data_IF_382437326460
#
_entry.id   IF_382437326460
#
_cell.length_a   1.000
_cell.length_b   1.000
_cell.length_c   1.000
_cell.angle_alpha   90.00
_cell.angle_beta   90.00
_cell.angle_gamma   90.00
#
_symmetry.space_group_name_H-M   'P 1'
#
loop_
_entity.id
_entity.type
_entity.pdbx_description
1 polymer ?
#
# COMPACT_ATOMS: atom_id res chain seq x y z
N UNK A 1 22.91 8.46 5.13
CA UNK A 1 21.92 8.62 4.45
C UNK A 1 21.01 7.65 5.71
N UNK A 2 21.07 6.73 6.43
CA UNK A 2 19.51 6.12 6.83
C UNK A 2 19.72 6.24 8.40
N UNK A 3 21.17 6.97 8.71
CA UNK A 3 21.56 6.97 10.12
C UNK A 3 20.93 8.96 10.51
N UNK A 4 21.35 9.68 9.27
CA UNK A 4 20.80 10.75 9.28
C UNK A 4 19.12 10.98 8.95
N UNK A 5 18.60 10.30 8.66
CA UNK A 5 17.31 9.83 8.52
C UNK A 5 16.41 9.90 9.54
N UNK A 6 17.05 8.71 10.29
CA UNK A 6 16.90 8.02 11.65
C UNK A 6 16.98 9.29 12.44
N UNK A 7 18.14 10.21 12.84
CA UNK A 7 18.47 10.77 13.64
C UNK A 7 17.34 11.96 13.44
N UNK A 8 17.02 12.61 12.36
CA UNK A 8 15.66 13.92 11.91
C UNK A 8 14.43 12.82 12.41
N UNK A 9 14.03 11.86 12.13
CA UNK A 9 12.91 11.07 12.48
C UNK A 9 12.92 11.47 13.87
N UNK A 10 13.99 10.75 14.78
CA UNK A 10 13.72 11.02 16.32
C UNK A 10 13.75 12.56 16.71
N UNK A 11 14.29 13.29 15.98
CA UNK A 11 14.29 14.82 16.58
C UNK A 11 13.00 15.21 15.94
N UNK A 12 12.15 14.85 14.97
CA UNK A 12 11.22 14.95 14.70
C UNK A 12 10.09 14.59 15.69
N UNK A 13 10.28 13.71 16.80
CA UNK A 13 9.14 12.85 17.62
C UNK A 13 8.66 11.61 16.85
N UNK A 14 8.98 11.33 15.54
CA UNK A 14 7.89 10.59 14.58
C UNK A 14 8.94 9.36 15.10
N UNK A 15 7.80 8.46 15.95
CA UNK A 15 7.60 6.63 16.10
C UNK A 15 7.12 6.34 14.73
N UNK A 16 8.65 5.60 14.05
CA UNK A 16 7.90 4.24 12.74
C UNK A 16 7.01 3.08 14.05
N UNK A 17 5.85 3.12 14.18
CA UNK A 17 5.23 1.96 14.90
C UNK A 17 4.42 1.29 13.82
N UNK A 18 4.70 0.55 13.53
CA UNK A 18 4.10 -0.87 12.57
C UNK A 18 2.93 -1.46 13.44
N UNK A 19 1.94 -0.56 14.43
CA UNK A 19 0.93 -1.07 14.60
C UNK A 19 -0.32 0.12 15.15
N UNK A 20 0.43 1.46 15.10
CA UNK A 20 0.33 2.60 15.84
C UNK A 20 -0.63 4.01 14.86
N UNK A 21 -1.16 4.80 15.10
CA UNK A 21 -2.21 5.69 14.31
C UNK A 21 -0.63 6.85 14.32
N UNK A 22 -0.44 7.13 13.51
CA UNK A 22 0.31 8.16 13.81
C UNK A 22 -0.11 9.59 13.94
N UNK A 23 0.53 9.95 15.48
CA UNK A 23 -0.54 11.33 15.99
C UNK A 23 0.38 12.27 15.15
N UNK A 24 -0.28 13.06 14.43
CA UNK A 24 -0.58 13.90 13.01
C UNK A 24 -0.15 15.40 13.84
N UNK A 25 0.27 15.33 14.73
CA UNK A 25 0.48 17.34 15.63
C UNK A 25 1.65 17.64 15.36
N UNK A 26 2.56 16.76 14.87
CA UNK A 26 4.20 17.71 14.43
C UNK A 26 4.08 17.78 13.21
N UNK A 27 3.48 17.05 12.22
CA UNK A 27 4.04 17.25 10.47
C UNK A 27 3.52 18.79 10.17
N UNK A 28 3.51 19.24 10.29
CA UNK A 28 2.79 21.11 9.73
C UNK A 28 4.66 21.54 9.85
N UNK A 29 5.42 21.01 11.17
CA UNK A 29 6.82 21.61 11.29
C UNK A 29 7.89 20.92 10.33
N UNK A 30 7.26 19.55 9.82
CA UNK A 30 8.37 19.04 9.24
C UNK A 30 8.01 19.02 7.75
N UNK A 31 7.45 19.74 7.28
CA UNK A 31 6.67 19.59 5.72
C UNK A 31 8.08 19.87 4.55
N UNK A 32 9.10 20.86 5.42
CA UNK A 32 10.50 21.06 4.17
C UNK A 32 11.30 20.67 4.08
N UNK A 33 11.60 19.13 5.34
CA UNK A 33 12.54 18.68 5.62
C UNK A 33 12.66 17.06 4.91
N UNK A 34 11.72 16.81 4.08
CA UNK A 34 12.20 15.93 2.52
C UNK A 34 11.66 16.02 1.70
N UNK A 35 11.88 15.24 0.74
CA UNK A 35 10.85 15.65 -0.50
C UNK A 35 9.40 14.23 -0.70
N UNK A 36 8.68 14.87 -0.93
CA UNK A 36 7.64 13.79 -0.78
C UNK A 36 7.17 13.47 -1.92
N UNK A 37 7.76 13.17 -3.29
CA UNK A 37 7.87 12.65 -4.33
C UNK A 37 9.32 12.70 -4.85
N UNK A 38 8.96 11.50 -5.76
CA UNK A 38 10.69 11.14 -6.68
C UNK A 38 10.91 11.95 -7.65
N UNK A 39 9.48 12.94 -8.03
CA UNK A 39 9.21 14.04 -9.39
C UNK A 39 9.93 15.48 -8.58
N UNK A 40 9.55 16.07 -7.15
CA UNK A 40 10.46 16.84 -6.51
C UNK A 40 11.74 16.59 -6.57
N UNK A 41 12.31 15.49 -6.27
CA UNK A 41 14.09 15.39 -6.12
C UNK A 41 14.40 15.22 -7.29
N UNK A 42 13.92 15.10 -8.75
CA UNK A 42 14.44 14.79 -10.24
C UNK A 42 14.46 16.18 -10.48
N UNK A 43 13.28 17.33 -10.39
CA UNK A 43 13.36 18.56 -10.55
C UNK A 43 14.50 19.46 -10.47
N UNK A 44 14.75 19.01 -8.65
CA UNK A 44 16.20 19.85 -7.91
C UNK A 44 17.61 19.43 -8.42
N UNK A 45 17.49 18.48 -8.87
CA UNK A 45 18.80 17.69 -9.55
C UNK A 45 19.06 18.11 -11.25
N UNK A 46 17.70 18.15 -11.26
CA UNK A 46 17.93 18.81 -12.94
C UNK A 46 18.16 20.64 -12.98
N UNK A 47 17.89 20.90 -11.74
CA UNK A 47 18.50 22.13 -11.93
C UNK A 47 19.74 22.35 -11.67
N UNK A 48 20.17 21.75 -10.87
CA UNK A 48 21.84 21.48 -10.21
C UNK A 48 22.40 21.40 -11.28
N UNK A 49 22.04 20.39 -12.21
CA UNK A 49 22.61 20.02 -14.02
C UNK A 49 22.47 21.31 -14.57
N UNK A 50 21.55 21.91 -14.73
CA UNK A 50 21.73 22.76 -15.55
C UNK A 50 22.47 24.41 -15.16
N UNK A 51 22.77 24.53 -13.97
CA UNK A 51 23.45 25.18 -13.54
C UNK A 51 24.52 24.76 -13.87
N UNK A 52 25.31 23.85 -13.28
CA UNK A 52 26.70 23.45 -13.91
C UNK A 52 26.62 23.22 -15.11
N UNK A 53 25.83 22.66 -16.23
CA UNK A 53 25.93 23.11 -17.70
C UNK A 53 26.37 24.31 -18.02
N UNK A 54 25.97 25.71 -17.48
CA UNK A 54 25.96 26.91 -17.97
C UNK A 54 27.00 27.22 -17.10
N UNK A 55 27.70 26.58 -16.38
CA UNK A 55 28.80 27.05 -16.10
C UNK A 55 30.42 26.37 -16.59
N UNK A 56 30.18 25.68 -17.56
CA UNK A 56 30.77 24.60 -18.19
C UNK A 56 31.80 23.89 -17.32
N UNK A 57 30.59 23.29 -16.31
CA UNK A 57 31.11 22.33 -15.16
C UNK A 57 30.85 21.03 -15.93
N UNK A 58 31.57 20.19 -15.13
CA UNK A 58 31.55 18.80 -15.72
C UNK A 58 30.03 17.92 -14.59
N UNK A 59 28.86 17.72 -15.11
CA UNK A 59 28.12 16.83 -14.56
C UNK A 59 27.42 15.42 -14.57
N UNK A 60 28.76 14.95 -14.56
CA UNK A 60 28.87 12.81 -14.49
C UNK A 60 27.92 12.50 -13.10
N UNK A 61 28.78 13.25 -11.71
CA UNK A 61 28.10 12.93 -10.56
C UNK A 61 26.30 12.78 -10.87
N UNK A 62 25.88 14.31 -11.47
CA UNK A 62 24.41 14.50 -11.26
C UNK A 62 23.54 13.80 -12.66
N UNK A 63 24.50 13.29 -13.12
CA UNK A 63 24.03 12.37 -14.29
C UNK A 63 23.47 10.85 -13.90
N UNK A 64 24.71 10.88 -13.36
CA UNK A 64 24.62 9.28 -12.56
C UNK A 64 23.86 9.22 -11.38
N UNK A 65 23.51 10.54 -10.50
CA UNK A 65 22.17 10.27 -9.34
C UNK A 65 20.63 10.01 -10.16
N UNK A 66 20.67 10.80 -11.40
CA UNK A 66 19.43 11.30 -12.38
C UNK A 66 19.11 9.84 -12.78
N UNK A 67 20.11 9.17 -13.15
CA UNK A 67 20.09 7.97 -13.84
C UNK A 67 19.51 6.92 -12.66
N UNK A 68 19.95 7.09 -11.30
CA UNK A 68 19.68 5.80 -10.07
C UNK A 68 18.29 5.85 -9.68
N UNK A 69 17.92 7.53 -9.93
CA UNK A 69 16.66 7.92 -9.22
C UNK A 69 15.63 7.81 -10.63
N UNK A 70 15.64 7.88 -11.67
CA UNK A 70 15.10 7.77 -12.65
C UNK A 70 14.78 5.94 -12.66
N UNK A 71 15.81 4.88 -12.06
CA UNK A 71 15.46 3.82 -12.15
C UNK A 71 15.07 3.34 -10.76
N UNK A 72 15.52 3.31 -9.65
CA UNK A 72 14.82 3.26 -8.23
C UNK A 72 14.18 3.85 -7.65
N UNK A 73 13.80 5.03 -8.03
CA UNK A 73 13.11 6.14 -7.00
C UNK A 73 13.88 6.47 -5.52
N UNK A 74 12.51 6.12 -5.03
CA UNK A 74 13.11 6.37 -3.73
C UNK A 74 13.30 4.70 -2.71
N UNK A 75 12.72 3.52 -3.44
CA UNK A 75 12.34 1.89 -3.57
C UNK A 75 14.20 1.70 -4.32
N UNK A 76 14.69 0.45 -3.40
CA UNK A 76 15.88 -0.12 -3.93
C UNK A 76 14.97 -1.15 -4.98
N UNK A 77 13.89 -1.54 -4.72
CA UNK A 77 13.09 -2.75 -5.85
C UNK A 77 11.79 -2.76 -5.50
N UNK A 78 10.52 -2.94 -6.57
CA UNK A 78 9.09 -3.32 -6.66
C UNK A 78 9.42 -4.71 -5.31
N UNK A 79 8.43 -5.10 -4.67
CA UNK A 79 8.07 -6.24 -4.24
C UNK A 79 6.65 -6.94 -4.47
N UNK A 80 6.51 -8.11 -5.18
CA UNK A 80 5.29 -8.95 -4.80
C UNK A 80 5.05 -9.24 -3.95
N UNK A 81 3.59 -8.76 -3.54
CA UNK A 81 2.85 -9.37 -2.74
C UNK A 81 1.92 -10.85 -3.04
N UNK A 82 2.78 -12.15 -2.47
CA UNK A 82 2.39 -13.42 -2.75
C UNK A 82 1.53 -13.98 -1.45
N UNK A 83 0.04 -14.00 -1.62
CA UNK A 83 -0.56 -15.16 -0.42
C UNK A 83 -1.16 -16.29 -1.52
N UNK A 84 -1.94 -17.18 -0.30
CA UNK A 84 -2.62 -18.11 -1.30
C UNK A 84 -4.14 -17.74 -1.21
N UNK A 85 -4.70 -18.42 -1.84
CA UNK A 85 -6.02 -17.84 -1.80
C UNK A 85 -7.08 -18.05 -0.66
N UNK A 86 -6.80 -19.42 -0.24
CA UNK A 86 -7.86 -19.90 1.27
C UNK A 86 -7.70 -18.80 2.03
N UNK A 87 -6.61 -18.13 2.09
CA UNK A 87 -6.76 -16.82 3.13
C UNK A 87 -7.78 -15.68 2.70
N UNK A 88 -7.86 -15.56 1.59
CA UNK A 88 -8.92 -14.76 1.46
C UNK A 88 -10.20 -15.33 1.46
N UNK A 89 -10.69 -16.61 1.29
CA UNK A 89 -11.87 -16.93 1.36
C UNK A 89 -12.13 -17.24 3.11
N UNK A 90 -11.59 -17.57 3.88
CA UNK A 90 -11.01 -17.34 4.96
C UNK A 90 -11.61 -16.18 5.88
N UNK A 91 -11.16 -15.18 5.32
CA UNK A 91 -11.15 -14.03 5.92
C UNK A 91 -12.55 -13.51 5.61
N UNK A 92 -13.10 -13.30 4.56
CA UNK A 92 -14.86 -13.09 3.97
C UNK A 92 -15.74 -14.18 4.81
N UNK A 93 -15.39 -15.26 4.86
CA UNK A 93 -16.15 -16.29 5.57
C UNK A 93 -16.24 -15.65 7.15
N UNK A 94 -15.14 -15.27 7.81
CA UNK A 94 -15.01 -15.03 8.80
C UNK A 94 -16.27 -13.45 8.81
N UNK A 95 -15.77 -12.46 8.13
CA UNK A 95 -16.15 -11.56 7.84
C UNK A 95 -18.49 -11.54 7.95
N UNK A 96 -18.38 -12.43 6.80
CA UNK A 96 -19.47 -12.70 6.49
C UNK A 96 -20.46 -13.41 7.64
N UNK A 97 -19.92 -14.10 8.18
CA UNK A 97 -20.03 -14.77 9.70
C UNK A 97 -20.60 -13.11 10.79
N UNK A 98 -19.65 -12.64 11.23
CA UNK A 98 -19.66 -11.60 11.89
C UNK A 98 -20.62 -10.55 11.76
N UNK A 99 -20.93 -10.36 10.27
CA UNK A 99 -22.02 -9.29 10.16
C UNK A 99 -23.45 -9.88 10.38
N UNK A 100 -23.37 -11.42 10.51
CA UNK A 100 -24.72 -12.34 10.61
C UNK A 100 -25.52 -11.80 9.28
N UNK A 101 -24.48 -11.99 8.07
CA UNK A 101 -25.39 -11.78 6.50
C UNK A 101 -25.94 -13.43 6.52
N UNK A 102 -27.34 -13.57 6.45
CA UNK A 102 -28.01 -15.17 6.18
C UNK A 102 -27.13 -15.95 5.16
N UNK A 103 -25.92 -15.67 4.85
CA UNK A 103 -25.13 -16.19 4.05
C UNK A 103 -24.23 -16.60 4.78
N UNK A 104 -23.64 -18.21 4.48
CA UNK A 104 -22.63 -19.15 4.94
C UNK A 104 -21.82 -18.81 3.48
N UNK A 105 -20.86 -18.28 3.28
CA UNK A 105 -20.23 -18.07 2.12
C UNK A 105 -19.55 -19.26 1.23
N UNK A 106 -18.91 -20.35 2.77
CA UNK A 106 -18.00 -21.39 2.12
C UNK A 106 -19.03 -22.04 1.20
N UNK A 107 -20.81 -22.09 2.00
CA UNK A 107 -21.75 -22.97 1.54
C UNK A 107 -22.30 -22.58 0.36
N UNK A 108 -21.83 -21.05 -0.52
CA UNK A 108 -22.13 -20.69 -1.79
C UNK A 108 -21.50 -21.58 -2.91
N UNK A 109 -22.74 -21.68 -3.99
CA UNK A 109 -21.69 -22.15 -5.37
C UNK A 109 -21.32 -21.23 -5.93
N UNK A 110 -20.17 -21.30 -6.75
CA UNK A 110 -19.74 -20.25 -7.46
C UNK A 110 -19.81 -19.10 -8.26
N UNK A 111 -21.33 -19.27 -8.64
CA UNK A 111 -22.56 -18.07 -9.41
C UNK A 111 -22.94 -17.34 -8.48
N UNK A 112 -22.79 -17.93 -6.71
CA UNK A 112 -23.84 -17.29 -6.21
C UNK A 112 -22.51 -16.52 -5.44
N UNK A 113 -21.25 -16.48 -5.14
CA UNK A 113 -20.10 -16.17 -4.29
C UNK A 113 -19.59 -15.08 -5.23
N UNK A 114 -19.78 -15.06 -6.68
CA UNK A 114 -18.98 -14.10 -8.11
C UNK A 114 -20.64 -13.39 -7.88
N UNK A 115 -21.43 -13.72 -7.70
CA UNK A 115 -22.82 -12.52 -7.57
C UNK A 115 -22.76 -11.43 -6.35
N UNK A 116 -22.59 -12.38 -5.54
CA UNK A 116 -22.61 -11.42 -4.09
C UNK A 116 -21.22 -10.80 -3.60
N UNK A 117 -20.06 -11.04 -4.27
CA UNK A 117 -19.08 -10.23 -4.34
C UNK A 117 -18.84 -8.93 -5.38
N UNK A 118 -19.64 -9.74 -6.92
CA UNK A 118 -19.67 -8.26 -7.84
C UNK A 118 -20.62 -6.96 -6.67
N UNK A 119 -21.81 -8.09 -5.99
CA UNK A 119 -22.74 -6.64 -5.32
C UNK A 119 -22.22 -5.99 -4.38
N UNK A 120 -21.12 -6.32 -3.45
CA UNK A 120 -20.42 -5.74 -2.78
C UNK A 120 -19.41 -4.97 -3.19
N UNK A 121 -18.90 -5.28 -4.06
CA UNK A 121 -17.74 -4.35 -5.47
C UNK A 121 -18.11 -3.23 -5.39
N UNK A 122 -19.82 -2.84 -5.87
CA UNK A 122 -20.43 -2.29 -6.12
C UNK A 122 -21.18 -1.13 -5.22
N UNK A 123 -21.36 -1.86 -3.96
CA UNK A 123 -22.16 -0.73 -2.69
C UNK A 123 -20.78 0.14 -1.93
N UNK A 124 -21.39 1.14 -1.62
CA UNK A 124 -20.10 2.02 -1.10
C UNK A 124 -20.66 1.96 0.87
N UNK A 125 -21.26 1.58 1.11
CA UNK A 125 -21.20 0.96 2.37
C UNK A 125 -19.71 0.38 2.63
N UNK A 126 -19.00 0.76 3.72
CA UNK A 126 -17.89 -0.14 4.55
C UNK A 126 -18.47 -1.45 5.14
N UNK A 127 -17.79 -2.62 4.48
CA UNK A 127 -18.02 -3.66 4.89
C UNK A 127 -16.53 -4.15 6.52
N UNK A 128 -15.60 -3.76 6.14
CA UNK A 128 -15.34 -4.05 7.58
C UNK A 128 -15.36 -3.70 8.90
N UNK A 129 -15.90 -3.55 9.85
CA UNK A 129 -16.07 -2.89 11.17
C UNK A 129 -14.50 -3.10 11.81
N UNK A 130 -14.36 -2.07 12.30
CA UNK A 130 -12.90 -1.12 13.11
C UNK A 130 -13.05 -1.77 14.23
N UNK A 131 -13.56 -1.92 15.10
CA UNK A 131 -13.51 -2.62 16.31
C UNK A 131 -13.95 -4.18 16.46
N UNK A 132 -13.36 -4.87 15.81
CA UNK A 132 -13.68 -6.22 15.67
C UNK A 132 -12.34 -6.99 16.44
N UNK A 133 -12.50 -8.24 16.89
CA UNK A 133 -11.45 -8.95 17.18
C UNK A 133 -11.69 -10.50 16.67
N UNK A 134 -11.03 -10.28 15.00
CA UNK A 134 -10.76 -11.08 14.21
C UNK A 134 -9.30 -12.19 14.53
N UNK A 135 -9.91 -13.70 13.73
CA UNK A 135 -8.73 -14.63 14.35
C UNK A 135 -7.31 -13.55 13.66
N UNK A 136 -6.25 -14.60 14.08
CA UNK A 136 -4.90 -14.40 13.79
C UNK A 136 -5.03 -14.24 12.65
N UNK A 137 -5.76 -15.55 11.41
CA UNK A 137 -5.10 -15.17 9.95
C UNK A 137 -5.91 -14.61 9.33
N UNK A 138 -6.94 -14.13 9.68
CA UNK A 138 -7.53 -12.71 9.20
C UNK A 138 -7.39 -11.54 9.37
N UNK A 139 -6.54 -11.22 10.79
CA UNK A 139 -6.20 -9.90 10.88
C UNK A 139 -4.92 -9.68 10.16
N UNK A 140 -3.89 -11.06 10.06
CA UNK A 140 -3.04 -10.67 9.41
C UNK A 140 -3.20 -10.78 7.58
N UNK A 141 -4.34 -11.43 8.03
CA UNK A 141 -4.73 -11.06 5.90
C UNK A 141 -5.08 -9.82 5.51
N UNK A 142 -5.93 -8.93 6.95
CA UNK A 142 -6.30 -7.09 6.67
C UNK A 142 -5.15 -6.48 6.27
N UNK A 143 -3.86 -6.80 7.43
CA UNK A 143 -3.06 -6.53 7.68
C UNK A 143 -2.03 -6.21 6.50
N UNK A 144 -1.66 -6.86 5.41
CA UNK A 144 -0.68 -6.89 4.74
C UNK A 144 -1.28 -6.04 3.91
N UNK A 145 -3.05 -6.02 3.25
CA UNK A 145 -3.57 -4.84 2.32
C UNK A 145 -3.20 -3.55 3.04
N UNK A 146 -3.75 -3.28 4.53
CA UNK A 146 -3.35 -2.12 5.25
C UNK A 146 -2.03 -1.72 5.01
N UNK A 147 -0.63 -2.47 5.38
CA UNK A 147 0.82 -2.46 4.72
C UNK A 147 1.31 -2.08 3.46
N UNK A 148 0.15 -2.80 2.62
CA UNK A 148 0.47 -2.24 1.17
C UNK A 148 -0.16 -0.89 0.77
N UNK A 149 -1.53 -0.50 1.16
CA UNK A 149 -1.49 0.82 1.02
C UNK A 149 -0.70 1.89 1.95
N UNK A 150 -0.09 1.76 2.54
CA UNK A 150 0.74 2.81 3.77
C UNK A 150 1.77 2.29 2.40
N UNK A 151 2.78 1.33 2.35
CA UNK A 151 3.63 1.61 1.48
C UNK A 151 3.50 2.43 0.20
N UNK A 152 2.25 2.16 -0.13
CA UNK A 152 2.49 2.84 -1.56
C UNK A 152 2.17 4.62 -1.68
N UNK A 153 1.60 4.90 -0.42
CA UNK A 153 1.35 6.29 0.02
C UNK A 153 3.02 6.91 0.06
N UNK A 154 3.54 6.04 1.00
CA UNK A 154 4.95 6.70 1.42
C UNK A 154 5.93 6.66 0.16
N UNK A 155 5.64 5.73 -0.44
CA UNK A 155 6.58 5.23 -1.52
C UNK A 155 6.32 5.28 -3.00
N UNK A 156 4.80 5.75 -3.45
CA UNK A 156 4.20 5.41 -4.69
C UNK A 156 3.67 4.17 -4.87
N UNK A 157 3.16 4.08 -5.80
CA UNK A 157 2.01 2.49 -6.43
C UNK A 157 2.92 1.67 -6.90
N UNK A 158 4.06 1.71 -7.23
CA UNK A 158 5.26 1.30 -7.91
C UNK A 158 5.87 0.41 -6.62
N UNK A 159 6.45 0.77 -5.53
CA UNK A 159 6.83 -0.51 -4.38
C UNK A 159 6.45 -1.61 -4.42
N UNK A 160 5.20 -1.95 -4.49
CA UNK A 160 4.28 -2.89 -4.39
C UNK A 160 2.75 -3.09 -5.32
N UNK A 161 2.73 -3.07 -6.52
CA UNK A 161 2.05 -2.79 -7.15
C UNK A 161 1.45 -4.13 -8.08
N UNK A 162 2.11 -5.59 -7.67
CA UNK A 162 1.72 -6.90 -8.29
C UNK A 162 0.86 -7.36 -6.91
N UNK A 163 -0.26 -8.16 -6.76
CA UNK A 163 -0.46 -9.18 -5.87
C UNK A 163 -0.83 -10.34 -6.69
N UNK A 164 0.39 -11.43 -5.94
CA UNK A 164 -0.16 -12.97 -6.85
C UNK A 164 -0.54 -13.66 -5.97
N UNK A 165 -1.81 -14.44 -6.45
CA UNK A 165 -2.56 -15.47 -5.73
C UNK A 165 -1.92 -16.59 -5.88
N UNK A 166 -1.93 -17.59 -5.26
CA UNK A 166 -1.49 -18.97 -5.15
C UNK A 166 -2.57 -19.99 -4.84
N UNK A 167 -2.75 -21.49 -5.31
CA UNK A 167 -3.80 -22.05 -5.22
C UNK A 167 -5.19 -21.25 -5.51
N UNK A 168 -5.09 -21.01 -6.81
CA UNK A 168 -6.84 -20.08 -7.03
C UNK A 168 -6.61 -21.25 -8.20
N UNK A 169 -8.13 -21.74 -7.87
CA UNK A 169 -9.00 -22.41 -8.68
C UNK A 169 -10.65 -21.72 -9.89
N UNK A 170 -10.62 -20.41 -9.18
CA UNK A 170 -12.03 -20.02 -9.38
C UNK A 170 -11.79 -18.54 -10.13
N UNK A 171 -12.38 -17.57 -9.99
CA UNK A 171 -13.09 -16.22 -10.73
C UNK A 171 -13.35 -15.71 -9.75
N UNK A 172 -13.95 -16.31 -8.40
CA UNK A 172 -14.18 -15.89 -6.83
C UNK A 172 -13.23 -15.77 -5.91
N UNK A 173 -11.86 -16.31 -6.18
CA UNK A 173 -10.72 -16.02 -5.30
C UNK A 173 -9.90 -14.31 -6.21
N UNK A 174 -10.51 -14.28 -7.48
CA UNK A 174 -9.59 -12.57 -7.91
C UNK A 174 -10.61 -11.88 -7.19
N UNK A 175 -11.55 -12.28 -7.58
CA UNK A 175 -12.95 -11.12 -6.75
C UNK A 175 -12.86 -11.13 -5.21
N UNK A 176 -12.21 -12.17 -4.49
CA UNK A 176 -12.07 -11.55 -2.79
C UNK A 176 -11.13 -11.04 -2.86
N UNK A 177 -10.44 -10.49 -3.62
CA UNK A 177 -8.83 -10.04 -3.35
C UNK A 177 -9.03 -8.61 -3.63
N UNK A 178 -9.82 -8.80 -4.83
CA UNK A 178 -10.62 -7.03 -5.17
C UNK A 178 -11.39 -6.35 -3.86
N UNK A 179 -12.20 -7.22 -3.40
CA UNK A 179 -12.95 -6.78 -2.40
C UNK A 179 -12.09 -6.43 -1.36
N UNK A 180 -11.20 -7.76 -0.88
CA UNK A 180 -10.67 -6.82 0.36
C UNK A 180 -9.51 -5.69 0.14
N UNK A 181 -8.85 -5.29 -1.02
CA UNK A 181 -8.11 -4.36 -1.48
C UNK A 181 -9.32 -2.89 -1.72
N UNK A 182 -10.55 -3.26 -1.91
CA UNK A 182 -11.70 -2.27 -1.84
C UNK A 182 -11.87 -1.13 -0.83
N UNK A 183 -11.97 -2.47 0.52
CA UNK A 183 -12.72 -2.55 1.86
C UNK A 183 -11.15 -1.71 2.59
N UNK A 184 -10.20 -1.74 2.16
CA UNK A 184 -8.64 -1.23 2.78
C UNK A 184 -8.38 0.06 2.00
N UNK A 185 -9.08 0.30 0.89
CA UNK A 185 -9.05 1.65 0.33
C UNK A 185 -7.82 1.68 -0.56
N UNK A 186 -7.54 0.32 -1.31
CA UNK A 186 -6.33 0.50 -2.28
C UNK A 186 -7.13 0.78 -4.03
N UNK A 187 -8.29 0.33 -3.86
CA UNK A 187 -9.11 1.15 -5.08
C UNK A 187 -9.63 2.34 -4.79
N UNK A 188 -9.24 3.22 -5.63
CA UNK A 188 -10.21 4.62 -5.69
C UNK A 188 -11.32 4.30 -6.28
N UNK A 189 -12.19 4.78 -5.21
CA UNK A 189 -13.31 5.11 -5.59
C UNK A 189 -13.88 6.36 -6.70
N UNK A 190 -13.72 6.35 -7.50
CA UNK A 190 -14.31 7.41 -8.79
C UNK A 190 -15.53 7.14 -9.36
#
# INVERSE_FOLDING_TARGET
LTQERNNLLADSGWKFDLEGETDNKNLDKVENLYYKSVNEFTYDLELIKNSLISTDLTCESVNTLLTQVHIFGFSLASLDIRQESTRHSDAIQELTNYLDLSVQYDQMSEEEKIKWLIDELNTKRPLIPTDVNWTKTTEETFSVFKMVKRLQQEFGSRICHSYVISMSHSASDLLEVLLLAKEMGLLDQN
#
